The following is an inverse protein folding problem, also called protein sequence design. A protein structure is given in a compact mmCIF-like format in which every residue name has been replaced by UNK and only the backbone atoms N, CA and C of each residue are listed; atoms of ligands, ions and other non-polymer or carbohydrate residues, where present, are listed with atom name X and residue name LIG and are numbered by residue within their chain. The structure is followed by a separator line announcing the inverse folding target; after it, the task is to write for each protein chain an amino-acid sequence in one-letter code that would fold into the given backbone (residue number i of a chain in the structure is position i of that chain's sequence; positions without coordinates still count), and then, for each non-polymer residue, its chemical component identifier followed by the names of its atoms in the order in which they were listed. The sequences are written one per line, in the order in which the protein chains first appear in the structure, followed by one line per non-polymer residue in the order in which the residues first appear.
data_IF_404102512650
#
_entry.id   IF_404102512650
#
_cell.length_a   1.000
_cell.length_b   1.000
_cell.length_c   1.000
_cell.angle_alpha   90.00
_cell.angle_beta   90.00
_cell.angle_gamma   90.00
#
_symmetry.space_group_name_H-M   'P 1'
#
loop_
_entity.id
_entity.type
_entity.pdbx_description
1 polymer ?
#
# COMPACT_ATOMS: atom_id res chain seq x y z
N UNK A 1 -2.68 16.65 -2.95
CA UNK A 1 -3.31 15.29 -2.28
C UNK A 1 -2.83 14.26 -2.06
N UNK A 2 -2.80 13.93 -0.59
CA UNK A 2 -1.40 12.69 -0.31
C UNK A 2 -2.62 12.41 0.42
N UNK A 3 -3.22 10.84 -0.62
CA UNK A 3 -3.65 9.84 -0.19
C UNK A 3 -3.04 8.57 0.22
N UNK A 4 -3.28 8.48 1.34
CA UNK A 4 -2.03 6.81 1.74
C UNK A 4 -3.24 5.54 1.99
N UNK A 5 -2.43 4.90 0.64
CA UNK A 5 -3.51 3.62 1.02
C UNK A 5 -2.62 2.24 1.60
N UNK A 6 -3.15 2.58 2.83
CA UNK A 6 -2.54 0.78 3.39
C UNK A 6 -3.34 -0.30 3.07
N UNK A 7 -3.25 -1.28 2.56
CA UNK A 7 -3.88 -2.45 1.99
C UNK A 7 -3.58 -3.16 3.35
N UNK A 8 -4.05 -4.49 3.93
CA UNK A 8 -4.45 -5.47 4.74
C UNK A 8 -5.47 -5.99 4.37
N UNK A 9 -5.79 -7.14 3.90
CA UNK A 9 -6.96 -7.75 3.27
C UNK A 9 -6.61 -9.51 3.05
N UNK A 10 -7.56 -9.96 4.12
CA UNK A 10 -7.77 -11.52 4.62
C UNK A 10 -8.89 -11.59 3.41
N UNK A 11 -8.68 -12.64 2.32
CA UNK A 11 -9.84 -13.48 1.87
C UNK A 11 -8.92 -14.43 2.07
N UNK A 12 -9.97 -15.37 3.20
CA UNK A 12 -10.12 -16.50 3.88
C UNK A 12 -10.36 -17.72 2.58
N UNK A 13 -9.39 -17.65 1.37
CA UNK A 13 -9.35 -18.27 0.14
C UNK A 13 -8.06 -18.53 -0.48
N UNK A 14 -7.63 -19.82 0.19
CA UNK A 14 -6.27 -20.52 -0.65
C UNK A 14 -6.35 -20.36 -2.09
N UNK A 15 -6.82 -19.80 -2.53
CA UNK A 15 -7.65 -19.39 -3.94
C UNK A 15 -5.88 -19.25 -4.35
N UNK A 16 -5.61 -20.94 -5.26
CA UNK A 16 -4.65 -21.06 -6.07
C UNK A 16 -4.44 -20.11 -7.27
N UNK A 17 -3.31 -18.83 -8.01
CA UNK A 17 -3.07 -18.00 -8.21
C UNK A 17 -4.14 -17.45 -9.47
N UNK A 18 -4.24 -19.06 -10.12
CA UNK A 18 -5.46 -18.65 -10.99
C UNK A 18 -6.36 -18.23 -10.92
N UNK A 19 -7.69 -18.61 -9.54
CA UNK A 19 -8.66 -18.49 -9.64
C UNK A 19 -8.73 -16.84 -9.32
N UNK A 20 -7.75 -16.37 -8.59
CA UNK A 20 -7.36 -14.96 -8.01
C UNK A 20 -7.84 -14.13 -9.54
N UNK A 21 -6.64 -14.53 -10.50
CA UNK A 21 -6.80 -13.50 -11.98
C UNK A 21 -7.93 -13.62 -12.46
N UNK A 22 -8.77 -14.77 -12.41
CA UNK A 22 -9.86 -15.14 -12.94
C UNK A 22 -11.19 -13.85 -12.36
N UNK A 23 -11.01 -13.80 -11.51
CA UNK A 23 -11.90 -12.56 -10.71
C UNK A 23 -11.43 -11.46 -11.06
N UNK A 24 -10.58 -11.05 -10.93
CA UNK A 24 -9.55 -9.54 -11.00
C UNK A 24 -9.29 -9.32 -12.54
N UNK A 25 -8.93 -9.90 -13.21
CA UNK A 25 -8.54 -9.59 -14.62
C UNK A 25 -9.49 -8.99 -15.24
N UNK A 26 -11.20 -8.87 -15.10
CA UNK A 26 -12.11 -7.74 -16.03
C UNK A 26 -12.46 -6.40 -15.25
N UNK A 27 -11.24 -6.70 -14.16
CA UNK A 27 -11.07 -5.11 -13.84
C UNK A 27 -9.67 -4.33 -14.26
N UNK A 28 -8.58 -5.01 -13.52
CA UNK A 28 -7.23 -4.74 -13.87
C UNK A 28 -6.78 -5.00 -15.40
N UNK A 29 -7.49 -5.66 -16.03
CA UNK A 29 -6.83 -5.41 -17.73
C UNK A 29 -7.57 -3.73 -18.23
N UNK A 30 -8.33 -3.00 -17.48
CA UNK A 30 -8.96 -1.75 -17.34
C UNK A 30 -8.39 -0.86 -17.35
N UNK A 31 -8.05 -0.84 -16.09
CA UNK A 31 -7.63 0.35 -15.46
C UNK A 31 -6.26 -0.40 -14.53
N UNK A 32 -5.43 1.06 -13.50
CA UNK A 32 -4.58 0.43 -13.06
C UNK A 32 -5.18 -0.43 -11.57
N UNK A 33 -4.30 -1.18 -11.15
CA UNK A 33 -4.58 -2.04 -10.32
C UNK A 33 -3.48 -2.42 -9.92
N UNK A 34 -3.36 -1.53 -8.07
CA UNK A 34 -2.13 -1.29 -7.38
C UNK A 34 -2.75 -2.35 -5.69
N UNK A 35 -1.54 -2.93 -5.33
CA UNK A 35 -2.03 -3.82 -4.26
C UNK A 35 -0.80 -3.67 -3.21
N UNK A 36 -0.75 -3.76 -1.86
CA UNK A 36 -0.68 -4.01 -1.01
C UNK A 36 -0.06 -5.32 -0.15
N UNK A 37 1.41 -5.60 0.19
CA UNK A 37 1.67 -6.75 0.42
C UNK A 37 1.37 -6.71 1.97
N UNK A 38 0.77 -8.11 2.72
CA UNK A 38 0.13 -8.42 3.75
C UNK A 38 0.38 -10.05 4.51
N UNK A 39 0.08 -9.97 5.48
CA UNK A 39 0.53 -11.00 6.25
C UNK A 39 0.06 -12.72 5.08
N UNK A 40 -1.21 -12.54 4.93
CA UNK A 40 -1.68 -13.84 4.05
C UNK A 40 -0.64 -14.03 2.61
N UNK A 41 -0.10 -13.22 2.13
CA UNK A 41 1.38 -12.99 1.84
C UNK A 41 2.78 -13.16 1.92
N UNK A 42 3.09 -12.67 2.87
CA UNK A 42 4.19 -12.73 3.50
C UNK A 42 4.87 -13.29 4.55
N UNK A 43 3.40 -13.99 5.13
CA UNK A 43 4.26 -13.60 7.05
C UNK A 43 4.64 -15.69 6.96
N UNK A 44 5.53 -15.99 7.63
CA UNK A 44 6.15 -17.00 7.82
C UNK A 44 7.16 -17.32 9.05
N UNK A 45 7.32 -18.43 9.67
CA UNK A 45 8.40 -18.32 10.27
C UNK A 45 9.71 -18.22 9.85
N UNK A 46 10.90 -17.80 10.22
CA UNK A 46 12.01 -17.38 10.11
C UNK A 46 12.17 -16.86 8.42
N UNK A 47 11.04 -16.07 7.80
CA UNK A 47 11.51 -15.46 6.02
C UNK A 47 11.93 -14.41 6.28
N UNK A 48 11.94 -13.74 7.91
CA UNK A 48 12.29 -11.86 7.71
C UNK A 48 11.21 -11.41 7.75
N UNK A 49 10.05 -11.58 7.90
CA UNK A 49 8.70 -10.77 8.00
C UNK A 49 8.68 -10.53 9.83
N UNK A 50 8.08 -9.13 9.67
CA UNK A 50 8.10 -8.84 11.18
C UNK A 50 7.01 -9.20 11.86
N UNK A 51 6.47 -10.26 11.58
CA UNK A 51 5.35 -11.12 12.46
C UNK A 51 5.61 -12.27 11.58
N UNK A 52 6.03 -13.58 12.94
CA UNK A 52 6.28 -14.38 12.58
C UNK A 52 5.26 -15.71 12.61
N UNK A 53 4.07 -15.22 12.10
CA UNK A 53 2.85 -16.48 11.98
C UNK A 53 3.15 -17.04 10.75
N UNK A 54 2.62 -18.11 10.35
CA UNK A 54 2.31 -18.89 9.60
C UNK A 54 1.24 -18.82 8.55
N UNK A 55 1.06 -17.70 7.94
CA UNK A 55 -0.32 -16.57 7.52
C UNK A 55 -0.01 -16.97 6.12
N UNK A 56 1.26 -16.74 5.38
CA UNK A 56 1.19 -17.19 4.00
C UNK A 56 1.10 -18.60 3.65
N UNK A 57 1.21 -19.30 4.81
CA UNK A 57 1.21 -20.71 3.98
C UNK A 57 2.52 -21.24 3.59
N UNK A 58 3.68 -20.20 3.57
CA UNK A 58 5.40 -20.95 3.58
C UNK A 58 5.34 -20.29 1.52
N UNK A 59 4.74 -19.19 1.39
CA UNK A 59 4.71 -18.73 0.50
C UNK A 59 5.78 -16.87 0.41
N UNK A 60 5.65 -16.59 1.88
CA UNK A 60 7.06 -15.45 2.11
C UNK A 60 7.36 -14.41 1.56
N UNK A 61 6.07 -13.63 0.78
CA UNK A 61 5.73 -12.94 -0.31
C UNK A 61 6.10 -13.43 -1.78
N UNK A 62 7.18 -14.35 -2.02
CA UNK A 62 7.38 -14.68 -3.57
C UNK A 62 6.14 -14.63 -4.20
N UNK A 63 5.23 -14.93 -4.61
CA UNK A 63 4.39 -14.84 -5.39
C UNK A 63 3.81 -13.73 -5.86
N UNK A 64 3.48 -13.27 -4.17
CA UNK A 64 2.84 -11.41 -4.14
C UNK A 64 3.93 -10.98 -5.55
N UNK A 65 5.29 -10.65 -5.15
CA UNK A 65 6.26 -10.35 -5.97
C UNK A 65 6.29 -10.64 -7.28
N UNK A 66 6.21 -11.75 -7.50
CA UNK A 66 6.70 -12.48 -9.07
C UNK A 66 5.25 -11.65 -9.83
N UNK A 67 4.33 -12.03 -9.18
CA UNK A 67 2.76 -11.95 -9.99
C UNK A 67 2.53 -10.22 -10.12
N UNK A 68 2.92 -9.47 -9.24
CA UNK A 68 1.99 -8.35 -9.11
C UNK A 68 3.17 -7.41 -9.23
N UNK A 69 3.57 -6.17 -10.41
CA UNK A 69 4.81 -5.71 -10.73
C UNK A 69 4.11 -4.04 -9.97
N UNK A 70 4.82 -4.17 -9.03
CA UNK A 70 4.09 -2.51 -8.22
C UNK A 70 5.28 -1.77 -8.98
N UNK A 71 4.92 -0.22 -9.25
CA UNK A 71 5.46 0.90 -10.28
C UNK A 71 7.49 0.98 -9.68
N UNK A 72 7.71 0.56 -8.03
CA UNK A 72 9.15 -0.12 -8.04
C UNK A 72 8.55 -1.32 -7.69
N UNK A 73 9.86 -1.81 -7.89
CA UNK A 73 10.05 -3.27 -7.22
C UNK A 73 10.28 -3.71 -6.12
N UNK A 74 9.62 -3.37 -5.16
CA UNK A 74 10.02 -3.57 -3.58
C UNK A 74 8.90 -3.41 -2.80
N UNK A 75 9.19 -3.29 -1.56
CA UNK A 75 8.25 -4.04 -0.43
C UNK A 75 7.04 -3.38 -0.34
N UNK A 76 7.84 -1.43 -0.12
CA UNK A 76 6.85 -0.62 -0.33
C UNK A 76 7.14 0.46 -1.28
N UNK A 77 5.81 1.02 -1.68
CA UNK A 77 6.05 2.32 -3.02
C UNK A 77 5.27 3.15 -2.76
N UNK A 78 5.38 4.33 -3.91
CA UNK A 78 4.90 5.23 -4.07
C UNK A 78 4.29 5.27 -5.59
N UNK A 79 3.06 5.57 -5.67
CA UNK A 79 2.55 6.68 -7.25
C UNK A 79 1.54 7.83 -6.97
N UNK A 80 1.36 8.50 -7.90
CA UNK A 80 1.06 9.25 -8.19
C UNK A 80 -0.10 9.18 -9.37
N UNK A 81 -1.45 9.51 -8.88
CA UNK A 81 -2.39 9.63 -10.47
C UNK A 81 -3.20 10.70 -10.17
N UNK A 82 -2.85 11.77 -10.48
CA UNK A 82 -3.54 12.79 -11.07
C UNK A 82 -3.26 13.99 -10.15
N UNK A 83 -3.80 14.18 -9.22
CA UNK A 83 -3.75 15.59 -7.80
C UNK A 83 -3.17 14.52 -6.81
N UNK A 84 -3.22 13.37 -6.71
CA UNK A 84 -3.17 12.34 -5.92
C UNK A 84 -1.88 11.83 -5.49
N UNK A 85 -0.98 11.89 -4.78
CA UNK A 85 0.29 10.95 -4.11
C UNK A 85 -0.59 9.87 -3.08
N UNK A 86 0.16 9.01 -3.97
CA UNK A 86 -0.17 7.49 -2.87
C UNK A 86 0.86 7.32 -2.35
N UNK A 87 0.91 6.70 -1.10
CA UNK A 87 2.51 6.28 -0.25
C UNK A 87 1.84 4.65 0.24
N UNK A 88 1.94 3.99 -0.36
CA UNK A 88 1.64 2.48 0.22
C UNK A 88 3.14 1.78 1.18
N UNK A 89 2.69 1.13 2.02
CA UNK A 89 3.58 0.70 2.74
C UNK A 89 3.96 -0.63 2.95
N UNK A 90 4.24 -1.30 3.59
CA UNK A 90 4.46 -2.63 4.09
C UNK A 90 4.35 -3.00 5.54
N UNK A 91 2.82 -3.60 6.41
CA UNK A 91 3.31 -4.05 7.92
C UNK A 91 3.85 -4.93 8.16
N UNK A 92 4.11 -5.68 7.21
CA UNK A 92 5.06 -7.22 7.43
C UNK A 92 6.69 -7.04 7.30
N UNK A 93 7.18 -5.81 6.98
CA UNK A 93 8.20 -5.31 7.32
C UNK A 93 8.68 -4.36 8.37
N UNK A 94 9.56 -4.44 8.66
CA UNK A 94 9.99 -3.35 10.07
C UNK A 94 9.62 -1.58 9.45
N UNK A 95 8.99 -1.11 10.28
CA UNK A 95 8.35 -0.02 9.98
C UNK A 95 8.58 1.02 11.36
N UNK A 96 9.51 0.80 12.16
CA UNK A 96 10.40 1.95 13.16
C UNK A 96 11.14 2.83 12.68
N UNK A 97 11.16 3.75 13.61
CA UNK A 97 11.69 5.19 13.38
C UNK A 97 13.36 4.97 12.73
N UNK A 98 13.48 3.75 13.04
CA UNK A 98 15.28 3.25 12.23
C UNK A 98 15.46 2.46 11.11
N UNK A 99 14.08 1.78 11.08
CA UNK A 99 13.79 0.95 9.86
C UNK A 99 14.27 1.81 8.26
N UNK A 100 14.46 0.98 7.37
CA UNK A 100 14.54 1.63 6.11
C UNK A 100 13.44 2.05 4.90
N UNK A 101 12.25 1.24 5.76
CA UNK A 101 10.96 1.69 5.48
C UNK A 101 10.71 3.01 5.36
N UNK A 102 11.07 3.36 7.00
CA UNK A 102 10.29 4.28 8.25
C UNK A 102 11.34 5.82 6.82
N UNK A 103 12.92 5.34 6.47
CA UNK A 103 13.45 6.18 6.06
C UNK A 103 13.12 6.73 4.86
N UNK A 104 12.89 5.70 3.81
CA UNK A 104 11.88 5.39 2.50
C UNK A 104 10.62 7.20 2.74
N UNK A 105 9.65 6.28 3.37
CA UNK A 105 8.77 6.55 3.43
C UNK A 105 8.48 8.65 4.15
N UNK A 106 9.25 8.45 5.02
CA UNK A 106 9.92 10.43 5.45
C UNK A 106 10.51 10.93 4.02
N UNK A 107 11.14 10.63 3.05
CA UNK A 107 11.89 11.09 1.97
C UNK A 107 10.87 11.24 1.19
N UNK A 108 10.08 10.40 1.16
CA UNK A 108 9.08 10.19 -0.33
C UNK A 108 7.76 10.88 0.13
N UNK A 109 7.97 11.39 1.15
CA UNK A 109 6.64 12.28 2.26
C UNK A 109 7.11 13.45 1.88
N UNK A 110 7.88 13.93 2.32
CA UNK A 110 8.99 15.25 1.94
C UNK A 110 9.07 15.76 0.60
N UNK A 111 9.29 14.96 -0.12
CA UNK A 111 9.35 15.56 -1.86
C UNK A 111 8.18 15.19 -2.48
N UNK A 112 6.66 15.42 -1.84
CA UNK A 112 5.59 15.88 -2.38
C UNK A 112 5.40 17.29 -2.58
N UNK A 113 5.03 17.90 -4.31
CA UNK A 113 5.29 18.81 -4.09
C UNK A 113 3.27 19.12 -3.93
N UNK A 114 2.93 19.94 -3.12
CA UNK A 114 1.43 20.10 -2.97
C UNK A 114 1.02 21.76 -3.61
N UNK A 115 1.62 22.07 -4.33
CA UNK A 115 1.45 23.25 -5.30
C UNK A 115 1.16 22.87 -6.82
N UNK A 116 1.17 21.86 -6.95
CA UNK A 116 0.80 21.20 -8.76
C UNK A 116 -0.72 21.06 -8.44
N UNK A 117 -1.60 21.64 -7.57
CA UNK A 117 -2.89 21.74 -7.85
C UNK A 117 -3.44 23.02 -8.52
N UNK A 118 -4.77 23.01 -8.82
CA UNK A 118 -5.04 25.14 -8.97
C UNK A 118 -5.62 24.95 -7.88
N UNK A 119 -5.13 26.43 -8.35
CA UNK A 119 -5.25 27.48 -6.94
C UNK A 119 -6.36 27.64 -6.48
N UNK A 120 -7.27 27.69 -7.22
CA UNK A 120 -8.75 28.29 -6.65
C UNK A 120 -9.18 27.00 -5.75
N UNK A 121 -8.80 25.63 -5.89
CA UNK A 121 -9.30 24.74 -5.05
C UNK A 121 -8.27 24.57 -3.71
N UNK A 122 -7.27 25.29 -3.56
CA UNK A 122 -6.18 25.32 -2.73
C UNK A 122 -6.75 26.54 -1.71
N UNK A 123 -7.41 27.20 -2.09
CA UNK A 123 -7.54 28.91 -1.98
C UNK A 123 -9.33 28.58 -0.78
N UNK A 124 -10.13 27.65 -1.34
CA UNK A 124 -10.96 27.33 -0.69
C UNK A 124 -10.96 25.76 0.39
N UNK A 125 -9.96 25.06 0.35
CA UNK A 125 -10.10 23.88 0.98
C UNK A 125 -8.65 23.57 1.78
N UNK A 126 -7.86 24.07 1.45
CA UNK A 126 -5.85 24.43 1.81
C UNK A 126 -6.25 24.85 3.84
N UNK A 127 -6.89 25.72 4.19
CA UNK A 127 -7.22 25.99 5.40
C UNK A 127 -7.72 24.80 6.35
N UNK A 128 -8.36 23.64 5.68
CA UNK A 128 -9.01 22.65 6.92
C UNK A 128 -8.03 21.26 6.22
N UNK A 129 -7.23 21.30 5.31
CA UNK A 129 -6.37 20.36 5.37
C UNK A 129 -4.69 20.70 5.93
N UNK A 130 -4.70 21.95 6.11
CA UNK A 130 -3.26 22.25 6.86
C UNK A 130 -3.07 22.20 8.32
N UNK A 131 -4.35 21.78 9.17
CA UNK A 131 -4.09 21.75 10.21
C UNK A 131 -3.34 20.43 10.85
N UNK A 132 -3.46 18.89 10.07
CA UNK A 132 -2.86 17.95 9.98
C UNK A 132 -2.00 17.10 9.16
N UNK A 133 -1.67 17.29 8.21
CA UNK A 133 -1.08 17.04 7.09
C UNK A 133 -0.51 15.22 6.81
N UNK A 134 -1.63 15.08 6.85
CA UNK A 134 -2.27 13.64 6.06
C UNK A 134 -3.62 13.44 5.55
N UNK A 135 -4.00 13.61 4.24
CA UNK A 135 -5.57 13.69 4.12
C UNK A 135 -6.83 12.41 4.19
N UNK A 136 -6.03 11.56 4.14
CA UNK A 136 -7.06 10.54 4.24
C UNK A 136 -5.93 8.85 4.64
N UNK A 137 -5.81 8.06 5.77
CA UNK A 137 -5.28 7.04 5.98
C UNK A 137 -6.52 5.38 5.78
N UNK A 138 -6.35 5.04 4.59
CA UNK A 138 -6.98 3.77 4.79
C UNK A 138 -6.16 2.21 5.15
N UNK A 139 -6.84 1.71 5.94
CA UNK A 139 -6.27 0.86 6.46
C UNK A 139 -7.11 -0.87 5.90
N UNK A 140 -7.04 -2.60 6.21
CA UNK A 140 -7.92 -3.34 6.55
C UNK A 140 -6.95 -4.42 7.27
N UNK A 141 -6.93 -5.88 7.42
CA UNK A 141 -6.96 -6.60 8.17
C UNK A 141 -8.16 -7.07 8.81
N UNK A 142 -9.02 -5.94 9.72
CA UNK A 142 -9.94 -5.93 10.49
C UNK A 142 -11.18 -6.04 9.17
N UNK A 143 -12.33 -7.14 9.12
CA UNK A 143 -13.08 -6.82 8.46
C UNK A 143 -14.21 -6.48 9.07
N UNK A 144 -14.07 -5.10 9.16
CA UNK A 144 -15.06 -4.22 9.50
C UNK A 144 -15.13 -2.98 9.16
N UNK A 145 -16.05 -1.46 9.06
CA UNK A 145 -15.70 -0.93 8.54
C UNK A 145 -15.96 0.82 9.50
N UNK A 146 -15.08 1.56 9.48
CA UNK A 146 -14.55 2.56 10.84
C UNK A 146 -14.33 3.46 10.21
#
# INVERSE_FOLDING_TARGET
MACFLFYKSIHNVAVGSCLHFSVTVPVASKTVYMTAIENHKRDYPGSGSLYNTPDSGGKCGVPYQTYFRMPVQDRWYSMAISPVHFTVISTEHDWSLTSEQYTWMKSNLESVNRFSVDLKFVAAVEPLLLRNKVDLSVWGHVHNYE
#
